data_IF_588021594111
#
_entry.id   IF_588021594111
#
_cell.length_a   1.000
_cell.length_b   1.000
_cell.length_c   1.000
_cell.angle_alpha   90.00
_cell.angle_beta   90.00
_cell.angle_gamma   90.00
#
_symmetry.space_group_name_H-M   'P 1'
#
loop_
_entity.id
_entity.type
_entity.pdbx_description
1 polymer ?
#
# COMPACT_ATOMS: atom_id res chain seq x y z
N UNK A 1 -16.76 -24.47 5.96
CA UNK A 1 -16.75 -23.40 4.93
C UNK A 1 -15.29 -22.86 5.09
N UNK A 2 -14.44 -23.17 4.26
CA UNK A 2 -12.98 -22.77 4.53
C UNK A 2 -12.70 -21.21 4.48
N UNK A 3 -12.58 -20.79 5.49
CA UNK A 3 -11.95 -19.23 5.97
C UNK A 3 -10.42 -19.56 4.51
N UNK A 4 -10.86 -19.13 3.59
CA UNK A 4 -9.58 -18.06 2.56
C UNK A 4 -9.00 -17.58 3.38
N UNK A 5 -7.52 -17.71 4.13
CA UNK A 5 -6.90 -16.84 4.87
C UNK A 5 -7.16 -16.06 3.81
N UNK A 6 -7.14 -14.21 3.47
CA UNK A 6 -6.96 -13.13 3.29
C UNK A 6 -4.96 -13.38 3.04
N UNK A 7 -4.82 -14.26 2.36
CA UNK A 7 -3.37 -13.95 1.89
C UNK A 7 -3.40 -13.00 1.03
N UNK A 8 -2.19 -11.75 1.25
CA UNK A 8 -2.07 -10.74 0.59
C UNK A 8 -1.48 -11.53 -0.56
N UNK A 9 -1.04 -10.80 -1.85
CA UNK A 9 -0.99 -10.90 -3.16
C UNK A 9 0.16 -12.24 -3.06
N UNK A 10 0.29 -13.18 -3.33
CA UNK A 10 1.35 -13.96 -3.20
C UNK A 10 2.51 -14.26 -4.34
N UNK A 11 2.22 -12.81 -4.92
CA UNK A 11 3.37 -12.71 -5.63
C UNK A 11 4.40 -11.90 -5.16
N UNK A 12 5.88 -11.53 -5.24
CA UNK A 12 6.86 -10.42 -4.94
C UNK A 12 6.18 -8.76 -5.57
N UNK A 13 6.42 -8.25 -5.01
CA UNK A 13 6.23 -6.86 -5.86
C UNK A 13 7.39 -6.57 -6.15
N UNK A 14 7.19 -5.83 -7.77
CA UNK A 14 8.71 -5.00 -8.46
C UNK A 14 9.47 -4.93 -7.55
N UNK A 15 10.83 -5.60 -7.92
CA UNK A 15 12.20 -5.31 -6.95
C UNK A 15 13.01 -3.73 -7.25
N UNK A 16 12.03 -3.30 -8.42
CA UNK A 16 12.35 -1.83 -8.68
C UNK A 16 11.34 -0.43 -7.44
N UNK A 17 11.97 0.59 -6.72
CA UNK A 17 11.18 1.29 -6.48
C UNK A 17 10.63 2.42 -7.46
N UNK A 18 9.58 2.79 -7.82
CA UNK A 18 8.95 3.50 -8.68
C UNK A 18 9.43 5.41 -8.17
N UNK A 19 9.51 5.93 -9.19
CA UNK A 19 9.82 7.82 -8.52
C UNK A 19 8.60 8.18 -8.00
N UNK A 20 8.72 8.79 -7.05
CA UNK A 20 7.64 9.49 -5.89
C UNK A 20 6.78 10.74 -6.96
N UNK A 21 6.23 10.27 -7.18
CA UNK A 21 4.96 10.99 -8.29
C UNK A 21 4.31 12.12 -7.28
N UNK A 22 4.50 14.03 -7.93
CA UNK A 22 3.77 14.22 -7.20
C UNK A 22 2.31 14.57 -6.54
N UNK A 23 1.56 13.19 -6.69
CA UNK A 23 0.36 13.24 -6.77
C UNK A 23 -0.44 13.81 -5.49
N UNK A 24 -1.49 14.36 -5.33
CA UNK A 24 -1.62 15.03 -4.34
C UNK A 24 -2.35 13.71 -3.63
N UNK A 25 -1.78 13.53 -2.07
CA UNK A 25 -2.79 12.13 -1.52
C UNK A 25 -3.94 12.09 -1.20
N UNK A 26 -4.61 12.04 -1.83
CA UNK A 26 -6.46 12.72 -2.08
C UNK A 26 -6.88 11.30 -1.69
N UNK A 27 -8.10 10.50 -1.17
CA UNK A 27 -9.00 9.60 -0.69
C UNK A 27 -9.34 9.31 -2.29
N UNK A 28 -9.32 9.61 -3.06
CA UNK A 28 -10.13 9.39 -4.22
C UNK A 28 -9.32 8.73 -5.51
N UNK A 29 -8.53 9.45 -4.88
CA UNK A 29 -6.87 9.06 -6.21
C UNK A 29 -6.31 7.71 -5.75
N UNK A 30 -6.49 7.43 -4.24
CA UNK A 30 -5.88 5.99 -3.73
C UNK A 30 -7.00 4.83 -3.67
N UNK A 31 -8.35 5.50 -3.74
CA UNK A 31 -9.01 4.51 -4.55
C UNK A 31 -9.08 3.34 -5.29
N UNK A 32 -8.42 4.54 -6.16
CA UNK A 32 -8.37 3.46 -7.89
C UNK A 32 -7.41 2.65 -7.84
N UNK A 33 -6.27 2.26 -6.61
CA UNK A 33 -5.50 1.45 -6.31
C UNK A 33 -6.33 0.38 -5.55
N UNK A 34 -7.33 0.09 -5.09
CA UNK A 34 -7.68 -1.12 -4.42
C UNK A 34 -7.46 -2.18 -5.33
N UNK A 35 -7.06 -3.39 -3.76
CA UNK A 35 -6.19 -4.64 -4.89
C UNK A 35 -5.19 -4.49 -5.91
N UNK A 36 -4.54 -3.47 -5.76
CA UNK A 36 -3.09 -3.46 -6.79
C UNK A 36 -1.98 -3.27 -5.54
N UNK A 37 -0.46 -3.52 -6.24
CA UNK A 37 0.70 -3.02 -5.62
C UNK A 37 0.96 -1.32 -5.12
N UNK A 38 0.93 -1.07 -4.27
CA UNK A 38 1.33 0.42 -3.82
C UNK A 38 2.20 0.72 -3.40
N UNK A 39 3.21 1.38 -3.76
CA UNK A 39 4.27 1.58 -3.81
C UNK A 39 3.96 3.39 -2.76
N UNK A 40 4.28 3.01 -1.17
CA UNK A 40 4.10 4.29 -0.26
C UNK A 40 5.62 5.03 -0.12
N UNK A 41 5.40 5.97 0.31
CA UNK A 41 6.70 7.40 0.82
C UNK A 41 5.85 7.89 1.72
N UNK A 42 6.75 6.87 3.04
CA UNK A 42 6.46 8.25 4.40
C UNK A 42 7.19 9.40 4.71
N UNK A 43 6.61 10.29 5.25
CA UNK A 43 7.10 11.50 5.69
C UNK A 43 7.82 11.66 6.77
N UNK A 44 8.41 10.26 7.01
CA UNK A 44 9.86 9.85 8.44
C UNK A 44 10.92 9.25 7.49
N UNK A 45 10.71 9.30 6.37
CA UNK A 45 11.67 8.75 5.14
C UNK A 45 11.40 6.70 4.95
N UNK A 46 10.39 6.38 5.58
CA UNK A 46 10.40 4.71 4.96
C UNK A 46 8.88 5.30 3.77
N UNK A 47 10.06 3.81 3.13
CA UNK A 47 9.27 3.32 1.91
C UNK A 47 9.03 2.14 1.62
N UNK A 48 8.21 1.59 1.00
CA UNK A 48 7.85 0.23 1.06
C UNK A 48 7.06 -0.09 -0.08
N UNK A 49 6.83 -1.47 -0.22
CA UNK A 49 5.40 -1.68 -1.03
C UNK A 49 4.51 -2.36 -0.23
N UNK A 50 3.50 -1.67 -0.47
CA UNK A 50 2.19 -2.11 0.56
C UNK A 50 1.07 -2.33 -0.52
N UNK A 51 -0.17 -3.34 -0.16
CA UNK A 51 -0.67 -4.03 -0.77
C UNK A 51 -2.30 -3.13 0.04
N UNK A 52 -2.58 -2.54 -0.94
CA UNK A 52 -3.76 -2.03 -0.15
C UNK A 52 -5.28 -2.47 -0.72
N UNK A 53 -5.99 -2.94 0.46
CA UNK A 53 -7.58 -3.79 0.35
C UNK A 53 -8.74 -3.04 0.90
N UNK A 54 -8.02 -1.92 1.76
CA UNK A 54 -9.28 -0.60 2.06
C UNK A 54 -9.15 0.66 2.61
N UNK A 55 -9.32 1.38 1.81
CA UNK A 55 -9.20 2.96 1.87
C UNK A 55 -10.43 4.01 2.48
N UNK A 56 -10.07 3.75 3.91
CA UNK A 56 -10.86 4.86 5.02
C UNK A 56 -10.78 6.27 4.68
N UNK A 57 -11.26 7.03 5.37
CA UNK A 57 -11.19 8.28 5.74
C UNK A 57 -10.02 9.18 5.89
N UNK A 58 -9.18 8.66 6.84
CA UNK A 58 -8.00 9.11 7.16
C UNK A 58 -6.77 7.95 7.36
N UNK A 59 -7.33 6.51 7.09
CA UNK A 59 -6.29 5.78 7.27
C UNK A 59 -6.03 4.65 5.84
N UNK A 60 -5.56 4.22 5.51
CA UNK A 60 -5.42 2.71 4.49
C UNK A 60 -5.20 1.61 5.44
N UNK A 61 -5.82 0.59 5.00
CA UNK A 61 -5.51 -0.89 5.76
C UNK A 61 -5.16 -1.55 4.11
N UNK A 62 -4.50 -2.80 4.70
CA UNK A 62 -3.58 -3.50 3.67
C UNK A 62 -2.38 -4.43 4.24
N UNK A 63 -1.57 -4.81 3.25
CA UNK A 63 -0.46 -5.56 3.67
C UNK A 63 0.73 -4.64 3.42
N UNK A 64 1.82 -4.84 4.15
CA UNK A 64 2.69 -4.56 4.07
C UNK A 64 3.97 -5.66 3.56
N UNK A 65 4.55 -5.71 2.49
CA UNK A 65 5.92 -6.79 1.99
C UNK A 65 7.31 -6.51 2.93
N UNK A 66 7.16 -7.65 3.57
CA UNK A 66 8.82 -7.66 4.62
C UNK A 66 9.30 -8.81 4.78
N UNK A 67 9.90 -8.73 4.98
CA UNK A 67 10.66 -10.83 4.95
C UNK A 67 10.38 -11.69 4.07
N UNK A 68 10.13 -11.02 2.67
CA UNK A 68 9.16 -12.41 2.24
C UNK A 68 7.85 -12.68 1.93
N UNK A 69 7.21 -11.88 3.03
CA UNK A 69 5.55 -12.01 2.80
C UNK A 69 4.87 -10.96 2.96
N UNK A 70 3.62 -11.09 3.19
CA UNK A 70 2.93 -9.90 3.26
C UNK A 70 1.89 -9.95 4.32
N UNK A 71 2.49 -9.02 5.12
CA UNK A 71 1.75 -8.87 6.69
C UNK A 71 0.80 -7.83 6.97
N UNK A 72 -0.09 -8.00 7.67
CA UNK A 72 -0.91 -7.10 7.88
C UNK A 72 -0.13 -5.88 7.97
N UNK A 73 -1.24 -4.39 7.82
CA UNK A 73 -0.45 -3.25 8.27
C UNK A 73 -1.47 -2.03 7.87
N UNK A 74 -1.49 -1.06 8.83
CA UNK A 74 -2.12 0.16 9.13
C UNK A 74 -1.28 1.24 8.65
N UNK A 75 -1.77 2.12 7.67
CA UNK A 75 -1.37 3.61 7.28
C UNK A 75 -1.89 4.61 7.53
N UNK A 76 -1.63 5.66 8.36
CA UNK A 76 -2.40 6.50 8.41
C UNK A 76 -2.15 8.07 7.40
N UNK A 77 -3.09 8.46 6.13
CA UNK A 77 -3.14 8.95 5.20
C UNK A 77 -2.55 10.25 5.20
N UNK A 78 -2.17 10.96 6.34
CA UNK A 78 -1.52 11.86 6.79
C UNK A 78 0.50 11.63 6.73
N UNK A 79 0.57 10.41 7.10
CA UNK A 79 1.85 10.20 7.04
C UNK A 79 2.12 9.76 5.43
N UNK A 80 1.48 9.73 4.66
CA UNK A 80 1.86 9.37 3.22
C UNK A 80 2.46 10.76 3.13
N UNK A 81 3.45 10.60 1.99
CA UNK A 81 3.84 12.25 0.89
C UNK A 81 3.34 11.94 -0.46
N UNK A 82 3.57 10.30 -0.48
CA UNK A 82 3.49 10.16 -2.17
C UNK A 82 3.14 8.74 -2.05
N UNK A 83 2.87 8.55 -3.42
CA UNK A 83 1.97 7.09 -3.31
C UNK A 83 2.37 6.46 -4.80
N UNK A 84 2.50 5.57 -5.24
CA UNK A 84 2.66 4.90 -7.19
C UNK A 84 2.23 3.49 -6.94
N UNK A 85 0.91 3.68 -7.47
CA UNK A 85 0.14 2.24 -7.35
C UNK A 85 0.50 1.58 -9.28
N UNK A 86 0.56 0.22 -9.12
CA UNK A 86 1.21 -0.34 -10.21
C UNK A 86 0.11 -1.62 -10.48
#
# INVERSE_FOLDING_TARGET
MGFIPQQGPTSPPPSYVPQMSPYAVDLGTISGCLDQYTFIWLNNGDSFWFYLTFVGRTSILGYRFFGGRWNPYTVNLREIISFSCY
#
